data_IF_005617844439
#
_entry.id   IF_005617844439
#
_cell.length_a   1.000
_cell.length_b   1.000
_cell.length_c   1.000
_cell.angle_alpha   90.00
_cell.angle_beta   90.00
_cell.angle_gamma   90.00
#
_symmetry.space_group_name_H-M   'P 1'
#
loop_
_entity.id
_entity.type
_entity.pdbx_description
1 polymer ?
#
# COMPACT_ATOMS: atom_id res chain seq x y z
N UNK A 1 11.08 -23.36 5.43
CA UNK A 1 10.12 -22.02 5.95
C UNK A 1 10.74 -20.80 5.70
N UNK A 2 12.20 -20.81 6.35
CA UNK A 2 13.26 -19.37 6.20
C UNK A 2 13.00 -18.73 4.76
N UNK A 3 13.38 -19.80 4.05
CA UNK A 3 13.43 -19.11 2.19
C UNK A 3 12.23 -18.25 2.01
N UNK A 4 11.37 -18.77 1.93
CA UNK A 4 10.04 -18.82 1.70
C UNK A 4 9.71 -17.46 2.61
N UNK A 5 9.64 -17.13 3.47
CA UNK A 5 9.99 -16.04 4.38
C UNK A 5 10.22 -14.84 3.94
N UNK A 6 11.81 -15.20 3.41
CA UNK A 6 12.57 -14.11 3.50
C UNK A 6 11.92 -13.52 1.32
N UNK A 7 11.71 -14.28 0.85
CA UNK A 7 11.19 -14.29 -0.49
C UNK A 7 9.68 -13.74 -0.81
N UNK A 8 8.92 -13.36 1.11
CA UNK A 8 7.93 -12.69 0.84
C UNK A 8 7.91 -11.35 1.15
N UNK A 9 9.09 -11.17 2.24
CA UNK A 9 9.43 -9.87 2.65
C UNK A 9 9.94 -9.21 1.57
N UNK A 10 11.09 -9.89 0.62
CA UNK A 10 11.43 -9.07 -0.39
C UNK A 10 10.88 -9.02 -1.64
N UNK A 11 9.88 -9.26 -1.76
CA UNK A 11 8.17 -9.14 -2.83
C UNK A 11 6.92 -9.19 -2.66
N UNK A 12 6.77 -8.44 -1.06
CA UNK A 12 5.58 -7.78 -0.46
C UNK A 12 5.53 -6.60 -1.33
N UNK A 13 4.39 -6.03 -1.99
CA UNK A 13 3.77 -5.12 -2.39
C UNK A 13 2.53 -4.57 -1.98
N UNK A 14 2.27 -3.69 -2.11
CA UNK A 14 1.06 -2.65 -1.65
C UNK A 14 0.26 -2.63 -2.96
N UNK A 15 -0.25 -2.95 -3.20
CA UNK A 15 -2.26 -2.70 -4.16
C UNK A 15 -2.82 -2.27 -3.53
N UNK A 16 -2.93 -1.03 -4.26
CA UNK A 16 -3.53 -0.07 -3.81
C UNK A 16 -5.15 -0.48 -5.17
N UNK A 17 -5.91 -1.34 -5.17
CA UNK A 17 -7.07 -1.66 -5.48
C UNK A 17 -7.61 -0.70 -6.73
N UNK A 18 -7.54 -0.94 -8.46
CA UNK A 18 -6.75 0.10 -9.11
C UNK A 18 -8.54 0.63 -9.60
N UNK A 19 -9.73 0.63 -8.22
CA UNK A 19 -10.56 1.07 -8.57
C UNK A 19 -11.07 2.65 -7.82
N UNK A 20 -9.96 3.67 -7.56
CA UNK A 20 -10.06 4.80 -7.18
C UNK A 20 -9.51 5.65 -8.49
N UNK A 21 -10.78 6.22 -9.20
CA UNK A 21 -10.55 7.39 -9.73
C UNK A 21 -10.58 8.83 -8.87
N UNK A 22 -10.46 10.23 -10.04
CA UNK A 22 -10.21 11.20 -9.46
C UNK A 22 -11.52 11.76 -8.61
N UNK A 23 -12.48 11.55 -9.07
CA UNK A 23 -13.67 11.58 -8.64
C UNK A 23 -13.84 11.47 -7.10
N UNK A 24 -13.78 10.12 -7.47
CA UNK A 24 -14.19 9.17 -5.97
C UNK A 24 -12.84 9.55 -5.15
N UNK A 25 -11.38 9.91 -5.56
CA UNK A 25 -10.26 10.60 -4.34
C UNK A 25 -11.05 11.42 -3.65
N UNK A 26 -11.74 11.92 -4.57
CA UNK A 26 -11.73 13.71 -4.04
C UNK A 26 -13.05 13.75 -3.09
N UNK A 27 -14.14 12.78 -3.76
CA UNK A 27 -14.61 12.49 -2.50
C UNK A 27 -14.21 12.23 -1.20
N UNK A 28 -13.46 11.24 -1.03
CA UNK A 28 -12.44 11.18 0.31
C UNK A 28 -11.84 12.13 0.92
N UNK A 29 -11.68 12.93 0.47
CA UNK A 29 -10.48 14.19 1.00
C UNK A 29 -12.03 15.54 1.87
N UNK A 30 -10.98 15.50 3.10
CA UNK A 30 -11.72 16.80 3.36
C UNK A 30 -11.31 17.58 3.39
N UNK A 31 -12.20 18.70 4.08
CA UNK A 31 -11.62 20.02 3.98
C UNK A 31 -10.59 20.75 4.77
N UNK A 32 -9.40 20.08 5.02
CA UNK A 32 -8.42 20.97 5.53
C UNK A 32 -7.54 21.26 4.40
N UNK A 33 -6.47 22.18 4.64
CA UNK A 33 -5.31 22.44 3.56
C UNK A 33 -3.98 22.19 3.51
N UNK A 34 -4.98 20.22 3.99
CA UNK A 34 -3.78 19.59 3.51
C UNK A 34 -4.30 18.82 2.33
N UNK A 35 -5.77 18.26 2.65
CA UNK A 35 -6.76 17.99 1.48
C UNK A 35 -6.63 18.28 -0.20
N UNK A 36 -6.56 20.02 0.44
CA UNK A 36 -6.98 21.59 -0.93
C UNK A 36 -5.56 20.96 -1.58
N UNK A 37 -4.34 20.71 -0.98
CA UNK A 37 -2.83 20.94 -1.82
C UNK A 37 -3.15 19.88 -2.33
N UNK A 38 -3.55 18.57 -2.14
CA UNK A 38 -3.73 17.14 -2.64
C UNK A 38 -4.96 17.22 -3.92
N UNK A 39 -5.65 17.51 -3.64
CA UNK A 39 -6.60 18.06 -4.95
C UNK A 39 -6.13 19.24 -5.56
N UNK A 40 -5.31 20.14 -5.38
CA UNK A 40 -4.91 20.67 -6.56
C UNK A 40 -3.49 20.30 -7.49
N UNK A 41 -2.88 19.57 -6.44
CA UNK A 41 -1.88 18.17 -7.04
C UNK A 41 -2.43 17.30 -8.13
N UNK A 42 -3.62 16.69 -7.86
CA UNK A 42 -4.08 15.03 -8.31
C UNK A 42 -5.46 15.92 -9.39
N UNK A 43 -4.99 16.14 -10.50
CA UNK A 43 -5.28 16.82 -11.17
C UNK A 43 -6.25 16.17 -12.89
N UNK A 44 -5.36 15.18 -13.03
CA UNK A 44 -5.24 13.99 -14.10
C UNK A 44 -5.35 12.96 -13.97
N UNK A 45 -5.79 12.06 -14.51
CA UNK A 45 -5.37 10.04 -14.12
C UNK A 45 -4.13 9.91 -14.05
N UNK A 46 -3.06 10.58 -14.58
CA UNK A 46 -1.58 10.25 -15.08
C UNK A 46 -1.14 11.45 -13.35
N UNK A 47 -1.35 12.02 -12.83
CA UNK A 47 -1.04 12.53 -11.82
C UNK A 47 -1.39 11.65 -10.30
N UNK A 48 -2.48 11.16 -10.57
CA UNK A 48 -3.33 10.01 -9.65
C UNK A 48 -2.56 8.64 -9.83
N UNK A 49 -1.84 8.45 -11.10
CA UNK A 49 -1.18 6.98 -10.58
C UNK A 49 0.36 6.91 -10.26
N UNK A 50 0.67 8.48 -10.56
CA UNK A 50 2.18 8.84 -10.09
C UNK A 50 1.91 8.81 -8.52
N UNK A 51 0.69 9.48 -7.89
CA UNK A 51 0.57 9.95 -6.41
C UNK A 51 0.38 8.19 -5.76
N UNK A 52 -0.07 7.19 -6.56
CA UNK A 52 -0.64 5.43 -5.65
C UNK A 52 0.90 4.76 -5.98
N UNK A 53 1.57 5.22 -7.28
CA UNK A 53 2.85 4.59 -7.30
C UNK A 53 3.79 5.61 -6.27
N UNK A 54 4.25 6.63 -6.09
CA UNK A 54 4.85 7.40 -4.97
C UNK A 54 4.13 6.88 -3.55
N UNK A 55 3.08 6.40 -3.25
CA UNK A 55 2.77 6.42 -2.11
C UNK A 55 2.81 4.83 -1.84
N UNK A 56 2.60 3.92 -2.82
CA UNK A 56 3.18 2.49 -2.47
C UNK A 56 4.23 1.92 -2.15
N UNK A 57 5.08 2.84 -2.61
CA UNK A 57 6.70 2.82 -2.78
C UNK A 57 7.16 2.91 -1.05
N UNK A 58 6.49 4.53 -1.03
CA UNK A 58 6.84 5.01 0.04
C UNK A 58 6.65 4.21 1.39
N UNK A 59 5.45 3.27 1.53
CA UNK A 59 3.96 2.98 2.28
C UNK A 59 5.18 1.27 2.72
N UNK A 60 5.81 1.15 1.27
CA UNK A 60 6.06 -0.26 1.56
C UNK A 60 7.59 -0.66 2.50
N UNK A 61 8.17 0.18 2.72
CA UNK A 61 9.23 0.24 3.72
C UNK A 61 8.80 0.10 4.99
N UNK A 62 7.27 0.72 5.24
CA UNK A 62 6.48 0.08 6.52
C UNK A 62 6.23 -1.29 6.80
N UNK A 63 6.15 -1.51 5.89
CA UNK A 63 5.20 -3.05 5.78
C UNK A 63 6.02 -3.96 6.81
N UNK A 64 7.64 -3.58 6.49
CA UNK A 64 8.51 -4.40 6.67
C UNK A 64 8.73 -4.15 8.84
N UNK A 65 7.98 -3.35 9.36
CA UNK A 65 7.36 -3.22 10.93
C UNK A 65 6.00 -3.88 10.98
N UNK A 66 5.17 -4.21 10.17
CA UNK A 66 4.31 -4.66 10.96
C UNK A 66 4.16 -6.56 10.36
N UNK A 67 4.82 -7.25 9.48
CA UNK A 67 4.47 -7.97 8.95
C UNK A 67 6.03 -8.82 9.05
N UNK A 68 6.74 -9.01 10.05
CA UNK A 68 8.32 -9.78 10.46
C UNK A 68 8.14 -11.19 10.06
N UNK A 69 9.55 -11.33 9.50
CA UNK A 69 9.81 -12.92 9.49
C UNK A 69 8.62 -13.95 10.87
N UNK A 70 8.80 -13.44 12.30
CA UNK A 70 7.99 -14.21 13.09
C UNK A 70 6.20 -14.06 12.75
N UNK A 71 5.88 -13.15 12.28
CA UNK A 71 4.68 -13.05 11.57
C UNK A 71 4.62 -14.23 10.66
N UNK A 72 4.96 -13.87 9.51
CA UNK A 72 5.34 -15.59 8.21
C UNK A 72 5.09 -16.36 8.64
N UNK A 73 6.20 -16.75 9.13
CA UNK A 73 6.31 -18.08 9.50
C UNK A 73 5.09 -18.94 10.25
N UNK A 74 4.46 -18.21 11.33
CA UNK A 74 3.31 -18.33 12.37
C UNK A 74 1.99 -18.64 11.05
N UNK A 75 2.16 -17.59 10.29
CA UNK A 75 0.44 -17.58 9.24
C UNK A 75 0.97 -18.75 8.28
N UNK A 76 2.22 -19.19 8.07
CA UNK A 76 2.57 -20.28 7.45
C UNK A 76 2.30 -21.49 7.43
N UNK A 77 2.79 -21.50 9.11
CA UNK A 77 2.42 -22.57 9.96
C UNK A 77 0.90 -23.14 10.20
N UNK A 78 0.00 -22.11 10.13
CA UNK A 78 -1.04 -21.72 10.64
C UNK A 78 -2.17 -22.52 9.55
N UNK A 79 -1.54 -21.67 8.69
CA UNK A 79 -2.32 -22.02 7.14
C UNK A 79 -1.89 -23.71 6.55
N UNK A 80 -0.59 -24.09 7.08
CA UNK A 80 -0.23 -25.64 6.96
C UNK A 80 -1.11 -26.82 7.53
N UNK A 81 -1.67 -26.43 8.87
CA UNK A 81 -1.90 -27.02 9.48
C UNK A 81 -4.05 -27.16 9.53
N UNK A 82 -3.85 -25.66 9.05
CA UNK A 82 -5.44 -26.05 9.08
C UNK A 82 -6.16 -26.77 7.85
#
# INVERSE_FOLDING_TARGET
MEKLVQYFIENLMIDLDGALNIEELRELLDESPAAMKLIEKLKTEDDLEDFIITMTDALKEYLASGITPEVLTREFTDYAEA
#
